data_IF_616336470960
#
_entry.id   IF_616336470960
#
_cell.length_a   1.000
_cell.length_b   1.000
_cell.length_c   1.000
_cell.angle_alpha   90.00
_cell.angle_beta   90.00
_cell.angle_gamma   90.00
#
_symmetry.space_group_name_H-M   'P 1'
#
loop_
_entity.id
_entity.type
_entity.pdbx_description
1 polymer ?
#
# COMPACT_ATOMS: atom_id res chain seq x y z
N UNK A 1 -23.14 -1.22 1.28
CA UNK A 1 -22.22 -2.38 0.95
C UNK A 1 -21.34 -2.97 2.12
N UNK A 2 -21.04 -3.82 2.52
CA UNK A 2 -20.81 -4.46 3.55
C UNK A 2 -18.94 -4.06 3.49
N UNK A 3 -18.07 -3.20 3.60
CA UNK A 3 -16.87 -2.83 3.77
C UNK A 3 -16.23 -4.25 3.49
N UNK A 4 -15.89 -4.80 2.64
CA UNK A 4 -15.06 -6.10 3.19
C UNK A 4 -13.55 -5.82 3.61
N UNK A 5 -12.97 -6.56 3.59
CA UNK A 5 -11.56 -6.47 4.27
C UNK A 5 -10.31 -7.01 3.06
N UNK A 6 -9.23 -6.61 2.40
CA UNK A 6 -8.56 -7.29 1.73
C UNK A 6 -7.18 -7.36 2.44
N UNK A 7 -6.50 -8.78 1.47
CA UNK A 7 -4.87 -8.51 2.35
C UNK A 7 -4.14 -8.08 1.49
N UNK A 8 -3.69 -6.96 1.46
CA UNK A 8 -2.66 -6.58 0.96
C UNK A 8 -1.21 -7.20 1.37
N UNK A 9 0.00 -7.53 0.39
CA UNK A 9 1.02 -7.82 0.37
C UNK A 9 1.83 -6.84 0.25
N UNK A 10 2.77 -6.61 0.84
CA UNK A 10 4.23 -5.53 0.36
C UNK A 10 5.45 -6.09 0.13
N UNK A 11 6.39 -5.82 -0.79
CA UNK A 11 7.11 -6.57 -1.35
C UNK A 11 8.19 -5.56 -2.21
N UNK A 12 9.64 -6.41 -1.68
CA UNK A 12 10.76 -5.78 -1.88
C UNK A 12 10.77 -5.69 -3.40
N UNK A 13 11.30 -5.34 -5.07
CA UNK A 13 11.99 -5.30 -5.56
C UNK A 13 12.86 -6.20 -6.39
N UNK A 14 13.58 -6.80 -4.60
CA UNK A 14 14.52 -8.37 -5.03
C UNK A 14 14.03 -9.33 -4.61
N UNK A 15 12.35 -9.31 -4.97
CA UNK A 15 11.46 -10.72 -5.46
C UNK A 15 11.34 -11.89 -4.15
N UNK A 16 12.76 -11.52 -3.30
CA UNK A 16 12.51 -12.75 -2.44
C UNK A 16 12.78 -12.95 -0.71
N UNK A 17 11.74 -10.94 -0.79
CA UNK A 17 11.98 -10.83 1.09
C UNK A 17 10.67 -9.78 0.69
N UNK A 18 9.48 -10.37 1.59
CA UNK A 18 8.00 -9.93 1.87
C UNK A 18 8.18 -8.74 2.53
N UNK A 19 7.96 -7.56 2.77
CA UNK A 19 8.47 -6.54 3.61
C UNK A 19 7.31 -6.86 4.76
N UNK A 20 6.19 -6.61 4.43
CA UNK A 20 5.14 -7.07 5.51
C UNK A 20 3.75 -7.18 4.93
N UNK A 21 2.69 -7.64 5.29
CA UNK A 21 1.39 -7.88 5.63
C UNK A 21 0.53 -7.06 5.94
N UNK A 22 -0.88 -6.64 5.29
CA UNK A 22 -1.72 -6.04 6.39
C UNK A 22 -3.18 -6.25 5.46
N UNK A 23 -3.96 -6.36 6.66
CA UNK A 23 -5.83 -6.34 6.20
C UNK A 23 -6.05 -4.81 6.68
N UNK A 24 -6.53 -4.55 4.69
CA UNK A 24 -6.91 -3.00 4.40
C UNK A 24 -8.60 -2.86 3.93
N UNK A 25 -9.13 -2.21 4.44
CA UNK A 25 -10.68 -1.87 4.25
C UNK A 25 -10.89 -2.13 2.30
N UNK A 26 -11.65 -2.55 1.70
CA UNK A 26 -12.46 -2.27 0.34
C UNK A 26 -12.58 -1.01 0.77
N UNK A 27 -12.55 0.04 -0.28
CA UNK A 27 -12.60 1.30 -0.73
C UNK A 27 -13.34 2.16 -1.70
N UNK A 28 -13.15 0.89 -2.67
CA UNK A 28 -13.62 0.83 -4.07
C UNK A 28 -13.65 -0.50 -4.68
N UNK A 29 -14.62 -0.73 -5.99
CA UNK A 29 -14.82 -1.78 -6.91
C UNK A 29 -13.24 -2.17 -7.74
N UNK A 30 -12.44 -0.93 -7.56
CA UNK A 30 -11.14 -1.00 -8.14
C UNK A 30 -9.90 -1.12 -7.07
N UNK A 31 -9.11 -1.94 -7.13
CA UNK A 31 -8.17 -2.20 -6.40
C UNK A 31 -7.57 -0.74 -6.49
N UNK A 32 -7.07 0.15 -5.29
CA UNK A 32 -6.02 1.28 -5.14
C UNK A 32 -4.89 0.69 -5.86
N UNK A 33 -4.19 2.20 -6.60
CA UNK A 33 -3.02 2.22 -7.58
C UNK A 33 -1.62 2.44 -6.58
N UNK A 34 -1.63 2.67 -5.10
CA UNK A 34 -0.70 2.50 -4.73
C UNK A 34 -0.78 2.94 -3.26
N UNK A 35 -0.41 2.65 -2.40
CA UNK A 35 -0.16 2.51 -0.81
C UNK A 35 0.63 3.27 -0.14
N UNK A 36 0.48 3.94 0.89
CA UNK A 36 1.60 4.65 1.57
C UNK A 36 2.01 4.42 2.54
N UNK A 37 2.85 3.62 3.05
CA UNK A 37 3.23 3.38 4.57
C UNK A 37 4.08 4.57 5.30
N UNK A 38 3.90 4.94 6.73
CA UNK A 38 4.45 5.71 7.38
C UNK A 38 6.06 5.03 8.05
N UNK A 39 7.10 5.39 7.38
CA UNK A 39 8.58 4.60 7.68
C UNK A 39 9.08 5.38 8.25
N UNK A 40 10.50 5.22 8.80
CA UNK A 40 11.45 6.01 9.20
C UNK A 40 12.56 6.20 7.80
N UNK A 41 13.65 6.77 7.97
CA UNK A 41 14.26 6.76 7.09
C UNK A 41 15.58 7.55 7.74
N UNK A 42 17.11 7.08 7.89
CA UNK A 42 17.62 7.78 8.82
C UNK A 42 17.56 8.91 9.65
N UNK A 43 16.55 7.82 10.40
CA UNK A 43 16.42 8.27 11.93
C UNK A 43 15.13 9.48 11.56
N UNK A 44 15.07 10.17 10.36
CA UNK A 44 13.63 10.97 10.00
C UNK A 44 12.66 10.37 9.92
N UNK A 45 11.43 10.80 9.81
CA UNK A 45 9.74 10.67 9.27
C UNK A 45 10.30 10.73 7.92
N UNK A 46 9.53 9.26 7.34
CA UNK A 46 9.55 8.96 5.90
C UNK A 46 8.10 8.54 5.64
N UNK A 47 7.29 8.51 4.02
CA UNK A 47 7.22 7.58 3.16
C UNK A 47 7.20 6.50 2.80
N UNK A 48 7.07 5.45 3.31
CA UNK A 48 6.98 4.59 2.03
C UNK A 48 5.95 4.44 0.77
N UNK A 49 6.43 4.41 -0.17
CA UNK A 49 5.11 4.52 -1.14
C UNK A 49 5.03 2.56 -2.16
N UNK A 50 4.29 1.93 -2.13
CA UNK A 50 4.02 0.70 -2.88
C UNK A 50 3.17 1.10 -4.06
N UNK A 51 3.76 0.28 -5.00
CA UNK A 51 2.85 0.58 -6.04
C UNK A 51 1.79 -0.52 -6.40
N UNK A 52 1.17 -0.97 -7.20
CA UNK A 52 0.00 -2.73 -7.39
C UNK A 52 1.37 -2.94 -8.39
N UNK A 53 1.20 -4.11 -8.28
CA UNK A 53 1.86 -4.84 -8.49
C UNK A 53 1.00 -6.21 -9.24
N UNK A 54 0.41 -6.69 -8.46
CA UNK A 54 -0.77 -7.90 -8.55
C UNK A 54 -2.09 -7.44 -8.01
N UNK A 55 -3.30 -8.00 -8.65
CA UNK A 55 -4.65 -7.93 -8.37
C UNK A 55 -5.73 -8.50 -8.80
N UNK A 56 -5.25 -9.52 -9.82
CA UNK A 56 -6.03 -10.46 -9.89
C UNK A 56 -6.98 -11.56 -8.81
N UNK A 57 -6.51 -11.74 -7.66
CA UNK A 57 -7.40 -12.03 -6.68
C UNK A 57 -7.98 -11.12 -6.22
N UNK A 58 -7.92 -9.86 -6.74
CA UNK A 58 -9.29 -8.74 -6.04
C UNK A 58 -10.69 -9.19 -5.80
N UNK A 59 -11.73 -8.48 -4.72
CA UNK A 59 -11.01 -7.79 -4.08
C UNK A 59 -10.34 -8.68 -2.82
N UNK A 60 -10.36 -9.81 -2.37
CA UNK A 60 -9.77 -11.02 -1.79
C UNK A 60 -8.21 -10.34 -1.45
N UNK A 61 -7.31 -10.33 -2.60
CA UNK A 61 -5.89 -10.17 -1.79
C UNK A 61 -5.38 -9.14 -3.35
N UNK A 62 -4.00 -8.53 -2.94
CA UNK A 62 -3.61 -7.78 -3.91
C UNK A 62 -1.81 -6.89 -3.73
N UNK A 63 -1.26 -7.71 -4.06
CA UNK A 63 0.50 -6.94 -3.92
C UNK A 63 0.93 -5.90 -4.61
N UNK A 64 1.57 -5.14 -3.86
CA UNK A 64 2.10 -4.29 -3.89
C UNK A 64 3.79 -3.88 -3.52
N UNK A 65 4.27 -3.88 -4.43
CA UNK A 65 5.84 -3.70 -5.04
C UNK A 65 6.09 -2.28 -4.11
N UNK A 66 7.57 -2.29 -3.56
CA UNK A 66 8.10 -1.27 -3.13
C UNK A 66 8.74 -0.40 -4.37
N UNK A 67 8.28 0.92 -4.74
CA UNK A 67 8.74 1.73 -5.34
C UNK A 67 9.75 2.80 -5.05
N UNK A 68 9.57 3.59 -3.67
CA UNK A 68 10.51 4.77 -2.97
C UNK A 68 10.28 4.79 -1.81
N UNK A 69 11.24 5.95 -0.97
CA UNK A 69 10.82 5.90 0.17
C UNK A 69 11.04 7.78 -0.23
N UNK A 70 9.51 8.71 0.20
CA UNK A 70 9.77 9.90 0.43
C UNK A 70 9.73 10.70 1.80
N UNK A 71 11.09 11.73 1.68
CA UNK A 71 10.71 12.28 3.30
C UNK A 71 9.44 12.84 3.66
N UNK A 72 8.85 13.36 5.29
CA UNK A 72 7.93 13.61 5.12
C UNK A 72 6.97 12.61 6.55
N UNK A 73 5.57 13.28 6.33
CA UNK A 73 4.73 12.27 7.22
C UNK A 73 3.52 12.24 6.87
N UNK A 74 2.95 11.03 6.97
CA UNK A 74 1.57 10.35 6.86
C UNK A 74 0.40 11.51 7.48
N UNK A 75 -0.75 11.77 6.36
CA UNK A 75 -1.93 12.94 6.52
C UNK A 75 -2.41 12.07 8.28
N UNK A 76 -2.45 13.05 8.92
CA UNK A 76 -3.43 12.38 10.38
C UNK A 76 -2.90 11.93 11.21
N UNK A 77 -1.69 11.08 10.91
CA UNK A 77 -1.03 10.01 11.58
C UNK A 77 -1.29 8.84 11.28
N UNK A 78 -2.39 8.42 10.33
CA UNK A 78 -2.32 7.06 10.02
C UNK A 78 -0.92 6.60 9.41
N UNK A 79 -1.07 4.90 9.62
CA UNK A 79 0.10 4.21 9.10
C UNK A 79 0.36 3.78 7.68
N UNK A 80 -1.36 3.52 7.29
CA UNK A 80 -0.99 3.08 5.58
C UNK A 80 -2.22 4.18 5.02
N UNK A 81 -2.33 4.71 4.05
CA UNK A 81 -2.85 5.08 3.33
C UNK A 81 -3.38 4.33 1.43
N UNK A 82 -4.95 4.54 1.74
CA UNK A 82 -4.98 4.22 -0.31
C UNK A 82 -5.08 4.88 -1.14
N UNK A 83 -4.23 5.11 -2.09
CA UNK A 83 -4.23 6.04 -3.12
C UNK A 83 -4.71 5.58 -4.10
N UNK A 84 -6.13 5.66 -4.60
CA UNK A 84 -6.81 5.24 -5.78
C UNK A 84 -6.48 5.61 -7.22
N UNK A 85 -6.40 5.04 -8.41
CA UNK A 85 -6.40 5.50 -9.53
C UNK A 85 -7.19 6.75 -10.08
N UNK A 86 -6.87 7.44 -10.54
CA UNK A 86 -7.48 8.71 -10.89
C UNK A 86 -8.34 8.29 -12.40
N UNK A 87 -9.64 8.02 -12.17
CA UNK A 87 -10.58 7.48 -13.09
C UNK A 87 -10.24 8.53 -14.36
N UNK A 88 -9.61 7.67 -15.45
CA UNK A 88 -9.07 8.35 -16.79
C UNK A 88 -10.38 9.05 -17.41
#
# INVERSE_FOLDING_TARGET
MSAGTYRALFLHPDEDEDDFSAQLPVLSETPPALIRAATTFAGAQAVAVYRLAEASSWPEAAAFLYEKTVPGTMPGGARLEQVATPDD
#
